data_IF_847381944672
#
_entry.id   IF_847381944672
#
_cell.length_a   1.000
_cell.length_b   1.000
_cell.length_c   1.000
_cell.angle_alpha   90.00
_cell.angle_beta   90.00
_cell.angle_gamma   90.00
#
_symmetry.space_group_name_H-M   'P 1'
#
loop_
_entity.id
_entity.type
_entity.pdbx_description
1 polymer ?
#
# COMPACT_ATOMS: atom_id res chain seq x y z
N UNK A 1 -13.50 12.39 -11.36
CA UNK A 1 -12.77 12.63 -12.59
C UNK A 1 -12.24 11.36 -13.47
N UNK A 2 -12.88 11.41 -14.69
CA UNK A 2 -12.81 9.92 -15.08
C UNK A 2 -11.85 10.64 -16.32
N UNK A 3 -11.29 9.99 -16.48
CA UNK A 3 -9.69 10.19 -17.39
C UNK A 3 -9.22 8.81 -18.18
N UNK A 4 -9.75 8.09 -17.31
CA UNK A 4 -8.76 6.23 -17.21
C UNK A 4 -9.99 5.63 -18.52
N UNK A 5 -9.51 4.85 -19.12
CA UNK A 5 -10.46 3.96 -20.05
C UNK A 5 -11.09 2.59 -19.31
N UNK A 6 -9.89 2.27 -18.79
CA UNK A 6 -10.35 0.76 -17.67
C UNK A 6 -10.46 1.36 -16.17
N UNK A 7 -10.61 0.22 -15.30
CA UNK A 7 -10.50 0.21 -14.20
C UNK A 7 -9.22 1.08 -13.35
N UNK A 8 -9.21 1.51 -12.45
CA UNK A 8 -7.94 2.28 -11.59
C UNK A 8 -7.85 0.89 -11.02
N UNK A 9 -5.98 0.99 -10.81
CA UNK A 9 -5.43 -0.08 -9.87
C UNK A 9 -5.13 0.02 -8.37
N UNK A 10 -4.58 1.39 -7.95
CA UNK A 10 -3.84 2.09 -7.12
C UNK A 10 -3.95 4.10 -6.73
N UNK A 11 -3.73 4.17 -5.75
CA UNK A 11 -3.61 5.55 -6.21
C UNK A 11 -2.93 6.16 -4.66
N UNK A 12 -1.81 7.06 -5.02
CA UNK A 12 -0.88 8.03 -3.97
C UNK A 12 -0.92 8.91 -3.98
N UNK A 13 -0.57 10.24 -2.60
CA UNK A 13 -0.30 11.39 -2.99
C UNK A 13 1.09 11.64 -3.05
N UNK A 14 1.59 12.82 -3.59
CA UNK A 14 3.36 13.10 -3.15
C UNK A 14 3.27 13.65 -1.51
N UNK A 15 4.63 14.10 -1.17
CA UNK A 15 4.45 14.22 0.38
C UNK A 15 3.72 15.54 0.89
N UNK A 16 3.78 16.55 -0.21
CA UNK A 16 2.99 17.61 0.09
C UNK A 16 1.62 17.39 0.03
N UNK A 17 0.98 16.54 -0.79
CA UNK A 17 -0.38 16.68 -0.53
C UNK A 17 -0.80 17.37 -1.81
N UNK A 18 0.22 18.33 -2.64
CA UNK A 18 -0.56 18.79 -4.14
C UNK A 18 -0.64 18.31 -5.62
N UNK A 19 -0.27 16.95 -5.35
CA UNK A 19 0.02 15.94 -6.67
C UNK A 19 -0.66 14.59 -6.32
N UNK A 20 -1.38 13.93 -6.38
CA UNK A 20 -1.49 12.44 -6.54
C UNK A 20 -1.48 11.94 -7.85
N UNK A 21 -0.99 10.46 -7.45
CA UNK A 21 -1.33 9.64 -9.31
C UNK A 21 -1.80 8.37 -8.93
N UNK A 22 -2.86 8.57 -10.34
CA UNK A 22 -3.76 6.86 -10.13
C UNK A 22 -3.16 5.84 -11.22
N UNK A 23 -2.80 4.58 -11.16
CA UNK A 23 -2.42 3.95 -12.22
C UNK A 23 -3.61 3.15 -12.34
N UNK A 24 -3.96 2.51 -13.54
CA UNK A 24 -4.93 1.66 -14.13
C UNK A 24 -4.59 0.68 -15.22
N UNK A 25 -5.74 -0.69 -15.15
CA UNK A 25 -5.57 -1.28 -16.27
C UNK A 25 -5.38 -0.83 -17.59
N UNK A 26 -5.87 0.09 -18.38
CA UNK A 26 -5.67 0.86 -19.56
C UNK A 26 -3.91 0.92 -19.62
N UNK A 27 -2.76 0.62 -19.02
CA UNK A 27 -1.56 0.33 -18.98
C UNK A 27 -1.26 1.85 -18.82
N UNK A 28 -1.72 2.90 -18.24
CA UNK A 28 -1.28 4.52 -18.00
C UNK A 28 -1.33 4.53 -16.63
N UNK A 29 -0.35 5.68 -16.36
CA UNK A 29 -0.91 6.68 -15.22
C UNK A 29 -1.07 7.79 -15.24
N UNK A 30 -1.60 8.92 -14.66
CA UNK A 30 -1.94 10.07 -14.49
C UNK A 30 -1.70 10.57 -13.41
N UNK A 31 -1.17 11.87 -13.26
CA UNK A 31 -0.64 12.20 -12.49
C UNK A 31 -1.33 13.35 -12.51
N UNK A 32 -1.65 14.38 -11.38
CA UNK A 32 -2.76 15.00 -11.09
C UNK A 32 -2.99 16.32 -10.53
N UNK A 33 -3.39 16.77 -10.61
CA UNK A 33 -2.92 18.47 -9.14
C UNK A 33 -4.35 18.33 -8.64
N UNK A 34 -4.28 18.32 -6.89
CA UNK A 34 -5.06 17.81 -5.95
C UNK A 34 -5.84 19.03 -6.32
N UNK A 35 -5.41 20.59 -5.94
CA UNK A 35 -6.61 21.51 -5.94
C UNK A 35 -7.30 21.75 -6.83
N UNK A 36 -7.25 21.92 -8.37
CA UNK A 36 -7.97 21.59 -9.48
C UNK A 36 -8.50 20.67 -10.18
N UNK A 37 -8.11 19.43 -9.35
CA UNK A 37 -8.53 18.10 -9.96
C UNK A 37 -7.87 18.08 -11.30
N UNK A 38 -7.32 18.69 -12.29
CA UNK A 38 -6.84 18.88 -13.80
C UNK A 38 -5.43 18.01 -13.88
N UNK A 39 -5.65 17.08 -14.56
CA UNK A 39 -4.62 16.31 -15.35
C UNK A 39 -3.09 16.81 -15.55
N UNK A 40 -1.88 16.63 -14.70
CA UNK A 40 -1.13 17.36 -15.46
C UNK A 40 -0.18 16.76 -16.44
N UNK A 41 0.23 15.14 -16.10
CA UNK A 41 0.72 14.53 -16.78
C UNK A 41 -0.46 12.97 -17.12
N UNK A 42 -0.03 12.35 -18.69
CA UNK A 42 -0.19 11.03 -18.62
C UNK A 42 1.10 9.89 -18.99
N UNK A 43 1.63 9.35 -18.37
CA UNK A 43 2.36 8.50 -18.26
C UNK A 43 1.99 7.16 -19.00
N UNK A 44 2.85 7.29 -20.63
CA UNK A 44 2.94 6.42 -20.93
C UNK A 44 3.65 5.54 -21.58
N UNK A 45 3.70 3.89 -21.69
CA UNK A 45 4.92 3.45 -22.31
C UNK A 45 4.74 1.88 -21.47
N UNK A 46 4.03 1.98 -20.81
CA UNK A 46 3.63 0.65 -20.19
C UNK A 46 2.84 -0.54 -21.16
N UNK A 47 3.09 -1.38 -21.77
CA UNK A 47 2.57 -3.00 -22.34
C UNK A 47 1.36 -3.40 -21.73
N UNK A 48 1.43 -3.63 -20.72
CA UNK A 48 -0.06 -3.82 -19.65
C UNK A 48 -0.14 -3.33 -18.36
N UNK A 49 -1.11 -3.95 -17.83
CA UNK A 49 -1.49 -3.12 -16.12
C UNK A 49 -0.54 -2.41 -15.95
N UNK A 50 -0.48 -1.12 -15.07
CA UNK A 50 0.05 -0.82 -14.20
C UNK A 50 -0.79 -0.70 -13.09
N UNK A 51 -0.02 -2.03 -11.98
CA UNK A 51 -0.73 -2.29 -10.78
C UNK A 51 -0.11 -1.50 -9.65
N UNK A 52 1.35 -1.30 -9.28
CA UNK A 52 1.76 -0.77 -7.90
C UNK A 52 2.32 0.85 -9.14
N UNK A 53 2.72 1.74 -7.69
CA UNK A 53 2.60 2.94 -8.11
C UNK A 53 3.45 3.43 -6.69
N UNK A 54 4.18 4.33 -7.09
CA UNK A 54 5.42 5.35 -5.69
C UNK A 54 5.47 6.72 -5.94
N UNK A 55 5.35 7.56 -5.43
CA UNK A 55 6.24 8.35 -5.55
C UNK A 55 7.23 8.30 -4.38
N UNK A 56 8.42 8.67 -5.06
CA UNK A 56 9.84 9.00 -4.49
C UNK A 56 9.95 9.99 -3.15
N UNK A 57 9.63 9.50 -1.68
CA UNK A 57 9.53 10.56 -0.68
C UNK A 57 11.05 10.57 0.11
N UNK A 58 11.34 11.88 0.42
CA UNK A 58 10.76 13.34 0.51
C UNK A 58 10.68 13.79 -0.82
N UNK A 59 11.10 13.59 -1.76
CA UNK A 59 11.30 14.17 -3.04
C UNK A 59 9.86 14.86 -3.58
N UNK A 60 9.55 13.55 -3.89
CA UNK A 60 8.14 13.94 -4.75
C UNK A 60 8.69 14.49 -6.37
N UNK A 61 9.44 14.39 -6.69
CA UNK A 61 10.46 14.70 -8.07
C UNK A 61 9.97 13.19 -8.73
N UNK A 62 10.00 12.18 -8.83
CA UNK A 62 10.28 11.01 -8.99
C UNK A 62 8.54 10.14 -8.81
N UNK A 63 8.37 9.18 -10.02
CA UNK A 63 7.08 8.21 -9.65
C UNK A 63 7.96 7.05 -10.49
N UNK A 64 7.39 5.76 -9.49
CA UNK A 64 7.80 4.38 -9.90
C UNK A 64 6.56 3.63 -10.36
N UNK A 65 6.46 2.80 -11.22
CA UNK A 65 5.57 2.19 -11.81
C UNK A 65 5.93 1.06 -11.73
N UNK A 66 5.14 0.13 -11.50
CA UNK A 66 5.16 -1.34 -11.26
C UNK A 66 4.14 -2.01 -12.30
N UNK A 67 4.44 -3.34 -12.85
CA UNK A 67 3.34 -3.76 -14.56
C UNK A 67 3.67 -4.64 -14.64
N UNK A 68 2.48 -5.48 -14.92
CA UNK A 68 2.11 -6.73 -15.60
C UNK A 68 3.15 -7.24 -16.67
N UNK A 69 3.94 -6.18 -17.51
CA UNK A 69 4.56 -6.42 -18.63
C UNK A 69 5.96 -7.12 -18.24
N UNK A 70 5.85 -6.76 -16.85
CA UNK A 70 7.34 -7.39 -16.32
C UNK A 70 8.45 -6.48 -16.23
N UNK A 71 8.25 -5.09 -16.22
CA UNK A 71 8.85 -4.31 -16.03
C UNK A 71 8.80 -2.73 -14.81
N UNK A 72 9.99 -2.51 -14.42
CA UNK A 72 9.22 -1.12 -13.48
C UNK A 72 9.81 0.29 -14.43
N UNK A 73 9.09 0.52 -14.10
CA UNK A 73 9.64 2.33 -14.78
C UNK A 73 9.85 3.47 -13.78
N UNK A 74 10.53 4.33 -13.86
CA UNK A 74 10.62 5.57 -13.20
C UNK A 74 10.51 6.84 -14.33
N UNK A 75 9.93 7.80 -13.66
CA UNK A 75 9.16 8.87 -14.18
C UNK A 75 9.29 10.26 -13.71
N UNK A 76 9.65 11.27 -14.45
CA UNK A 76 10.06 12.54 -14.30
C UNK A 76 8.70 13.20 -13.85
N UNK A 77 8.44 13.58 -12.13
CA UNK A 77 6.94 14.36 -12.14
C UNK A 77 6.47 15.64 -12.90
N UNK A 78 7.39 16.33 -13.41
CA UNK A 78 7.52 17.67 -13.77
C UNK A 78 6.89 17.26 -15.47
N UNK A 79 7.76 16.73 -16.05
CA UNK A 79 7.25 16.81 -17.72
C UNK A 79 6.53 15.37 -18.18
N UNK A 80 6.27 14.30 -17.00
CA UNK A 80 5.80 12.74 -17.37
C UNK A 80 7.21 11.77 -18.18
N UNK A 81 8.55 12.46 -18.46
CA UNK A 81 9.19 11.16 -19.28
C UNK A 81 9.81 10.24 -18.41
N UNK A 82 9.82 9.30 -18.94
CA UNK A 82 10.91 8.11 -18.51
C UNK A 82 11.83 8.19 -18.66
N UNK A 83 12.39 8.42 -17.21
CA UNK A 83 13.66 8.14 -17.16
C UNK A 83 14.53 6.94 -17.51
N UNK A 84 14.29 5.58 -16.22
CA UNK A 84 14.74 4.92 -16.78
C UNK A 84 13.42 3.57 -16.64
N UNK A 85 14.28 2.16 -17.30
CA UNK A 85 13.10 1.15 -16.99
C UNK A 85 13.77 0.20 -16.58
N UNK A 86 13.58 -1.04 -15.74
CA UNK A 86 13.73 -1.56 -15.19
C UNK A 86 13.36 -3.45 -15.79
N UNK A 87 14.48 -3.40 -15.77
CA UNK A 87 14.00 -5.49 -16.20
C UNK A 87 15.14 -6.00 -15.63
N UNK A 88 14.66 -7.70 -15.16
CA UNK A 88 15.09 -8.77 -14.98
C UNK A 88 13.63 -9.87 -14.22
N UNK A 89 12.42 -9.24 -13.98
CA UNK A 89 11.89 -10.20 -13.64
C UNK A 89 11.38 -10.77 -14.82
N UNK A 90 10.43 -12.45 -14.60
CA UNK A 90 10.05 -12.46 -15.43
C UNK A 90 8.34 -13.38 -15.36
N UNK A 91 8.27 -12.25 -14.54
CA UNK A 91 6.30 -12.34 -14.21
C UNK A 91 5.95 -10.46 -14.25
N UNK A 92 4.81 -10.69 -13.44
CA UNK A 92 3.80 -9.24 -13.45
C UNK A 92 4.65 -8.70 -11.77
N UNK A 93 5.06 -7.63 -12.38
CA UNK A 93 5.36 -6.88 -11.04
C UNK A 93 4.23 -5.71 -10.36
N UNK A 94 4.10 -6.59 -9.25
CA UNK A 94 2.51 -6.02 -8.58
C UNK A 94 3.26 -5.20 -6.97
N UNK A 95 4.12 -5.18 -6.54
CA UNK A 95 4.22 -4.12 -5.35
C UNK A 95 5.84 -3.53 -5.76
N UNK A 96 5.79 -2.35 -5.14
CA UNK A 96 7.25 -1.99 -5.42
C UNK A 96 7.25 -0.61 -3.92
N UNK A 97 8.60 0.02 -3.39
CA UNK A 97 8.83 0.25 -2.77
C UNK A 97 10.05 1.57 -2.78
N UNK A 98 10.49 2.64 -2.94
CA UNK A 98 11.42 3.54 -2.45
C UNK A 98 12.36 3.42 -1.55
N UNK A 99 13.22 3.17 -1.42
CA UNK A 99 14.58 3.72 0.03
C UNK A 99 13.81 4.78 0.66
N UNK A 100 14.01 5.09 1.77
CA UNK A 100 13.71 6.78 2.38
C UNK A 100 14.53 7.44 1.94
N UNK A 101 15.62 7.29 1.18
CA UNK A 101 16.80 8.48 0.39
C UNK A 101 16.60 8.54 -0.84
N UNK A 102 15.46 7.64 -1.51
CA UNK A 102 14.94 7.52 -3.33
C UNK A 102 16.53 7.58 -4.04
N UNK A 103 17.37 6.49 -3.12
CA UNK A 103 18.33 6.20 -3.89
C UNK A 103 18.55 4.79 -4.93
N UNK A 104 17.05 3.98 -3.91
CA UNK A 104 17.11 2.56 -4.56
C UNK A 104 15.93 2.32 -4.63
N UNK A 105 15.32 1.08 -5.80
CA UNK A 105 14.25 1.15 -5.81
C UNK A 105 13.57 -0.48 -5.35
N UNK A 106 13.21 -1.06 -4.78
CA UNK A 106 12.44 -2.73 -4.67
C UNK A 106 11.21 -3.08 -5.06
N UNK A 107 11.81 -3.97 -5.98
CA UNK A 107 10.25 -4.47 -6.69
C UNK A 107 9.98 -5.69 -6.26
N UNK A 108 8.90 -6.40 -6.31
CA UNK A 108 8.13 -7.74 -5.87
C UNK A 108 7.44 -7.91 -7.04
N UNK A 109 7.42 -9.23 -7.14
CA UNK A 109 6.97 -9.85 -8.30
C UNK A 109 5.91 -11.25 -7.97
N UNK A 110 5.21 -11.46 -9.26
CA UNK A 110 4.46 -12.91 -9.26
C UNK A 110 5.56 -14.02 -9.29
N UNK A 111 7.01 -13.50 -10.39
CA UNK A 111 7.70 -14.54 -10.71
C UNK A 111 8.49 -15.26 -9.01
N UNK A 112 7.99 -15.13 -7.67
CA UNK A 112 8.50 -15.16 -6.80
C UNK A 112 10.25 -14.62 -6.34
N UNK A 113 10.18 -13.72 -7.02
CA UNK A 113 11.79 -12.54 -6.38
C UNK A 113 11.31 -11.26 -6.03
N UNK A 114 12.30 -10.58 -5.49
CA UNK A 114 12.19 -9.37 -5.78
C UNK A 114 13.92 -8.95 -5.73
N UNK A 115 14.00 -7.88 -6.83
CA UNK A 115 14.82 -7.46 -7.12
C UNK A 115 15.48 -5.85 -7.13
N UNK A 116 16.59 -5.42 -6.33
CA UNK A 116 16.59 -4.07 -5.64
C UNK A 116 17.51 -3.67 -6.91
N UNK A 117 17.17 -2.22 -6.84
CA UNK A 117 17.69 -1.78 -8.37
C UNK A 117 18.41 0.10 -7.81
N UNK A 118 19.74 0.20 -7.96
CA UNK A 118 20.40 1.36 -7.82
C UNK A 118 19.83 2.92 -8.35
N UNK A 119 19.36 3.60 -8.45
CA UNK A 119 18.17 4.59 -9.43
C UNK A 119 19.91 5.74 -9.88
N UNK A 120 20.47 5.63 -9.67
CA UNK A 120 21.74 6.52 -10.16
C UNK A 120 22.22 5.71 -11.51
N UNK A 121 22.58 4.28 -11.16
CA UNK A 121 23.34 3.23 -12.17
C UNK A 121 22.16 2.62 -13.00
N UNK A 122 21.28 2.93 -12.82
CA UNK A 122 20.08 1.63 -13.61
C UNK A 122 20.31 0.72 -13.32
N UNK A 123 21.05 -0.58 -12.38
CA UNK A 123 21.89 -1.67 -12.82
C UNK A 123 20.95 -2.49 -11.11
N UNK A 124 20.57 -3.17 -11.49
CA UNK A 124 20.45 -4.80 -10.08
C UNK A 124 21.45 -4.52 -9.05
N UNK A 125 20.98 -4.06 -7.77
CA UNK A 125 22.44 -4.37 -6.56
C UNK A 125 22.11 -6.03 -6.61
N UNK A 126 21.17 -6.61 -6.28
CA UNK A 126 20.73 -7.64 -6.10
C UNK A 126 19.45 -8.49 -6.13
N UNK A 127 19.44 -9.92 -6.54
CA UNK A 127 17.62 -10.46 -6.41
C UNK A 127 17.65 -11.57 -5.08
N UNK A 128 16.60 -11.40 -4.45
CA UNK A 128 15.88 -11.82 -3.44
C UNK A 128 15.42 -13.20 -4.17
N UNK A 129 15.62 -14.33 -3.61
CA UNK A 129 15.12 -15.62 -4.67
C UNK A 129 14.68 -16.87 -3.59
N UNK A 130 14.60 -16.56 -2.45
CA UNK A 130 13.99 -17.56 -1.31
C UNK A 130 12.15 -17.58 -0.94
N UNK A 131 11.24 -16.90 -1.54
CA UNK A 131 10.20 -17.18 -1.38
C UNK A 131 10.04 -18.37 -2.53
N UNK A 132 8.98 -19.15 -2.00
CA UNK A 132 8.65 -20.71 -2.68
C UNK A 132 7.08 -20.17 -3.52
N UNK A 133 6.55 -18.93 -3.37
CA UNK A 133 5.37 -18.34 -3.69
C UNK A 133 5.46 -16.74 -3.71
N UNK A 134 4.44 -16.11 -4.61
CA UNK A 134 4.75 -14.81 -5.41
C UNK A 134 4.34 -13.92 -4.43
N UNK A 135 5.58 -12.85 -4.90
CA UNK A 135 5.44 -11.87 -4.22
C UNK A 135 4.85 -10.57 -3.83
N UNK A 136 4.00 -10.42 -3.14
CA UNK A 136 2.70 -9.30 -3.15
C UNK A 136 2.71 -7.90 -2.58
N UNK A 137 3.41 -8.26 -1.76
CA UNK A 137 3.59 -7.18 -0.29
C UNK A 137 5.57 -6.65 -0.41
N UNK A 138 5.50 -5.10 -0.13
CA UNK A 138 7.30 -5.20 -0.62
C UNK A 138 7.29 -3.51 0.31
N UNK A 139 8.23 -3.89 1.51
CA UNK A 139 8.85 -2.32 1.61
C UNK A 139 9.83 -2.20 2.56
N UNK A 140 10.57 -0.73 2.32
CA UNK A 140 11.39 -0.47 2.97
C UNK A 140 10.65 -0.21 4.82
N UNK A 141 12.11 -0.34 5.42
CA UNK A 141 11.44 0.23 7.03
C UNK A 141 11.93 1.62 6.72
N UNK A 142 11.69 2.62 8.02
CA UNK A 142 12.22 3.97 7.86
C UNK A 142 13.98 4.50 8.18
N UNK A 143 14.66 3.30 8.32
CA UNK A 143 16.02 3.38 8.32
C UNK A 143 16.67 3.03 6.98
N UNK A 144 15.57 2.38 5.92
CA UNK A 144 16.05 1.70 4.66
C UNK A 144 17.30 0.86 5.39
N UNK A 145 17.31 -0.03 6.30
CA UNK A 145 18.81 -0.69 6.42
C UNK A 145 17.69 -2.50 6.10
N UNK A 146 16.44 -2.19 6.63
CA UNK A 146 15.63 -3.52 6.44
C UNK A 146 14.74 -3.29 4.71
N UNK A 147 14.39 -4.72 4.32
CA UNK A 147 13.28 -5.15 3.78
C UNK A 147 12.27 -5.67 3.98
N UNK A 148 11.06 -5.48 3.62
CA UNK A 148 10.04 -6.51 4.14
C UNK A 148 8.86 -7.03 3.09
N UNK A 149 9.05 -8.80 2.92
CA UNK A 149 8.44 -9.34 1.76
C UNK A 149 7.33 -10.00 2.28
N UNK A 150 6.04 -10.01 1.70
CA UNK A 150 5.03 -10.61 1.84
C UNK A 150 4.72 -11.42 0.60
N UNK A 151 4.29 -12.98 1.16
CA UNK A 151 4.24 -14.26 -0.32
C UNK A 151 2.86 -14.85 -0.11
N UNK A 152 2.70 -15.13 -0.90
CA UNK A 152 1.79 -16.52 -1.20
C UNK A 152 2.08 -17.85 -0.77
N UNK A 153 3.63 -18.04 -0.32
CA UNK A 153 4.10 -18.98 0.46
C UNK A 153 3.55 -18.73 2.30
N UNK A 154 2.85 -17.79 2.72
CA UNK A 154 2.24 -18.04 4.03
C UNK A 154 3.45 -17.58 4.45
N UNK A 155 4.59 -17.13 4.32
CA UNK A 155 5.71 -16.16 4.84
C UNK A 155 5.51 -15.26 4.39
N UNK A 156 6.34 -14.09 5.32
CA UNK A 156 6.88 -13.11 5.92
C UNK A 156 8.20 -13.17 5.36
N UNK A 157 8.82 -12.21 5.31
CA UNK A 157 10.30 -12.14 5.23
C UNK A 157 11.08 -10.50 5.43
N UNK A 158 12.04 -10.62 6.20
CA UNK A 158 12.45 -9.63 6.78
C UNK A 158 14.17 -9.75 5.97
N UNK A 159 15.12 -8.90 5.38
CA UNK A 159 15.93 -9.07 4.65
C UNK A 159 17.12 -7.80 5.08
N UNK A 160 18.44 -7.97 4.81
CA UNK A 160 19.09 -6.75 5.00
C UNK A 160 18.99 -5.99 3.77
N UNK A 161 18.99 -5.06 3.75
CA UNK A 161 18.75 -4.14 1.99
C UNK A 161 20.31 -3.81 2.00
N UNK A 162 21.14 -4.23 2.79
CA UNK A 162 22.62 -3.91 1.92
C UNK A 162 23.16 -5.01 1.39
N UNK A 163 22.68 -6.04 1.53
CA UNK A 163 23.46 -7.48 1.31
C UNK A 163 22.45 -8.71 0.80
N UNK A 164 21.60 -8.13 1.27
CA UNK A 164 19.85 -8.87 0.27
C UNK A 164 19.66 -10.33 1.60
N UNK A 165 20.58 -10.42 2.72
CA UNK A 165 20.66 -11.39 3.47
C UNK A 165 19.49 -11.60 4.63
N UNK A 166 18.73 -13.21 4.53
CA UNK A 166 17.83 -13.30 5.11
C UNK A 166 18.37 -12.84 6.69
N UNK A 167 17.31 -11.90 7.41
CA UNK A 167 17.41 -11.52 8.60
C UNK A 167 16.53 -12.49 9.37
N UNK A 168 15.06 -12.74 9.06
CA UNK A 168 14.37 -13.39 9.86
C UNK A 168 13.18 -13.83 8.85
N UNK A 169 12.78 -14.90 9.23
CA UNK A 169 11.50 -15.70 8.38
C UNK A 169 9.90 -15.87 9.69
N UNK A 170 9.32 -15.15 9.15
CA UNK A 170 7.66 -14.97 9.89
C UNK A 170 6.99 -15.57 9.62
N UNK A 171 7.01 -17.49 9.77
CA UNK A 171 6.42 -18.08 9.15
C UNK A 171 4.76 -18.78 9.47
N UNK A 172 4.67 -18.32 10.64
CA UNK A 172 3.46 -18.96 11.54
C UNK A 172 1.85 -18.98 10.87
N UNK A 173 1.93 -18.36 9.52
CA UNK A 173 0.24 -17.89 8.72
C UNK A 173 -0.20 -19.31 8.23
N UNK A 174 -1.54 -19.75 8.01
CA UNK A 174 -1.54 -21.08 7.09
C UNK A 174 -2.19 -20.98 5.95
N UNK A 175 -2.45 -19.60 5.88
CA UNK A 175 -3.08 -18.99 4.40
C UNK A 175 -1.77 -17.92 3.89
N UNK A 176 -2.06 -17.21 2.36
CA UNK A 176 -1.39 -16.69 1.72
C UNK A 176 -1.67 -15.24 2.49
N UNK A 177 -0.30 -14.48 2.37
CA UNK A 177 0.03 -12.93 2.50
C UNK A 177 -0.90 -11.82 2.08
N UNK A 178 -1.64 -11.76 2.79
CA UNK A 178 -2.38 -10.51 2.00
C UNK A 178 -1.95 -9.16 1.82
N UNK A 179 -1.05 -8.80 3.31
CA UNK A 179 -0.35 -7.99 3.54
C UNK A 179 1.06 -8.11 4.54
N UNK A 180 1.77 -6.41 4.13
CA UNK A 180 2.52 -6.52 5.46
C UNK A 180 2.99 -5.05 5.37
N UNK A 181 3.62 -4.77 6.64
CA UNK A 181 4.06 -3.74 7.25
C UNK A 181 4.81 -3.39 7.99
N UNK A 182 5.88 -2.73 8.22
CA UNK A 182 6.75 -2.23 9.47
C UNK A 182 5.45 -1.47 9.82
N UNK A 183 6.18 -1.02 11.50
CA UNK A 183 5.66 0.29 12.35
C UNK A 183 6.95 1.44 11.88
N UNK A 184 6.54 2.62 12.07
CA UNK A 184 7.49 3.66 11.80
C UNK A 184 9.01 3.63 12.49
N UNK A 185 8.99 2.85 14.05
CA UNK A 185 10.74 2.43 14.48
C UNK A 185 11.09 1.24 13.88
N UNK A 186 10.25 0.48 12.68
CA UNK A 186 11.18 -0.59 12.32
C UNK A 186 11.44 -1.82 12.80
N UNK A 187 10.97 -2.20 13.84
CA UNK A 187 11.22 -2.88 14.81
C UNK A 187 10.17 -3.95 15.11
N UNK A 188 8.93 -3.65 14.76
CA UNK A 188 7.60 -4.61 14.51
C UNK A 188 7.52 -4.65 13.19
N UNK A 189 6.91 -5.24 12.68
CA UNK A 189 6.17 -6.18 11.45
C UNK A 189 4.45 -6.57 12.22
N UNK A 190 3.91 -5.81 11.62
CA UNK A 190 2.17 -6.83 11.13
C UNK A 190 2.15 -7.44 10.00
N UNK A 191 1.68 -8.81 9.80
CA UNK A 191 1.38 -9.28 8.72
C UNK A 191 -0.14 -10.07 9.31
N UNK A 192 -0.88 -9.42 7.59
CA UNK A 192 -2.11 -10.24 7.69
C UNK A 192 -2.56 -11.36 6.59
N UNK A 193 -3.27 -12.00 6.64
CA UNK A 193 -3.69 -13.53 6.00
C UNK A 193 -4.99 -13.85 5.45
N UNK A 194 -5.13 -14.90 4.41
CA UNK A 194 -6.43 -15.31 4.20
C UNK A 194 -6.85 -15.95 4.88
N UNK A 195 -5.72 -16.78 5.72
CA UNK A 195 -5.96 -17.52 7.27
C UNK A 195 -6.91 -17.07 8.12
N UNK A 196 -7.73 -15.71 7.97
CA UNK A 196 -8.26 -14.99 8.55
C UNK A 196 -7.86 -14.04 9.90
N UNK A 197 -6.26 -14.49 10.10
CA UNK A 197 -5.15 -13.93 11.00
C UNK A 197 -4.62 -12.46 10.77
N UNK A 198 -4.44 -11.55 11.63
CA UNK A 198 -3.57 -10.95 11.80
C UNK A 198 -2.61 -10.79 12.92
N UNK A 199 -1.28 -11.13 12.85
CA UNK A 199 -0.29 -10.78 13.30
C UNK A 199 1.04 -10.02 14.06
N UNK A 200 0.88 -9.70 14.84
CA UNK A 200 2.00 -9.02 15.22
C UNK A 200 3.89 -9.48 15.44
N UNK A 201 4.93 -9.17 14.77
CA UNK A 201 5.81 -9.71 15.04
C UNK A 201 6.92 -8.45 15.85
N UNK A 202 7.62 -8.67 17.23
CA UNK A 202 8.77 -8.19 17.40
C UNK A 202 10.42 -8.64 16.41
N UNK A 203 10.51 -7.90 15.84
CA UNK A 203 12.04 -8.14 15.03
C UNK A 203 13.26 -8.25 16.32
N UNK A 204 13.27 -7.82 17.41
CA UNK A 204 14.20 -8.34 18.32
C UNK A 204 14.18 -10.07 18.95
N UNK A 205 13.00 -10.20 18.79
CA UNK A 205 12.84 -12.03 19.01
C UNK A 205 11.39 -12.35 17.83
N UNK A 206 12.40 -12.76 16.83
CA UNK A 206 11.34 -13.55 15.90
C UNK A 206 10.97 -14.81 15.82
N UNK A 207 11.03 -15.33 16.74
CA UNK A 207 10.49 -17.00 17.53
C UNK A 207 9.48 -17.38 17.47
N UNK A 208 8.89 -16.56 17.36
CA UNK A 208 7.40 -16.35 17.30
C UNK A 208 6.49 -15.06 17.50
N UNK A 209 5.15 -15.04 16.63
CA UNK A 209 4.81 -13.62 16.87
C UNK A 209 4.33 -13.17 18.41
N UNK A 210 4.47 -12.12 18.24
CA UNK A 210 4.39 -11.61 19.94
C UNK A 210 2.66 -11.79 20.31
N UNK A 211 1.60 -11.05 19.01
CA UNK A 211 0.23 -11.65 19.03
C UNK A 211 -0.09 -12.24 17.54
N UNK A 212 -1.01 -12.87 18.28
CA UNK A 212 -1.92 -12.92 16.77
C UNK A 212 -3.66 -12.83 17.06
N UNK A 213 -3.81 -12.15 16.30
CA UNK A 213 -5.51 -11.30 16.54
C UNK A 213 -6.41 -12.18 15.55
N UNK A 214 -7.09 -12.70 16.34
CA UNK A 214 -8.45 -13.41 15.75
C UNK A 214 -9.75 -12.94 15.78
N UNK A 215 -10.57 -13.25 15.19
CA UNK A 215 -12.57 -12.24 15.39
C UNK A 215 -12.45 -12.24 14.14
N UNK A 216 -12.22 -12.15 12.74
CA UNK A 216 -12.47 -12.09 11.38
C UNK A 216 -13.39 -13.40 11.65
N UNK A 217 -14.23 -13.15 10.45
CA UNK A 217 -14.79 -14.48 10.14
C UNK A 217 -14.54 -15.07 8.58
N UNK A 218 -13.93 -14.35 7.71
CA UNK A 218 -13.26 -14.10 6.80
C UNK A 218 -11.91 -13.17 6.18
N UNK A 219 -11.27 -13.65 5.04
CA UNK A 219 -9.97 -13.56 5.04
C UNK A 219 -9.81 -11.72 5.39
N UNK A 220 -8.32 -11.64 5.56
CA UNK A 220 -8.02 -10.20 5.76
C UNK A 220 -7.39 -9.78 4.46
N UNK A 221 -7.79 -8.65 4.34
CA UNK A 221 -7.50 -8.16 2.60
C UNK A 221 -6.17 -7.21 2.95
N UNK A 222 -6.23 -6.01 4.06
CA UNK A 222 -5.34 -5.33 4.29
C UNK A 222 -4.95 -4.97 5.54
N UNK A 223 -4.03 -4.70 5.94
CA UNK A 223 -3.62 -4.08 7.62
C UNK A 223 -2.70 -2.85 7.51
N UNK A 224 -2.64 -2.21 8.50
CA UNK A 224 -1.87 -1.34 8.77
C UNK A 224 -1.51 -0.38 10.19
N UNK A 225 -0.37 0.07 10.19
CA UNK A 225 0.40 0.93 11.43
C UNK A 225 -0.39 2.00 11.47
N UNK A 226 -0.76 2.59 12.66
CA UNK A 226 -0.92 4.10 12.82
C UNK A 226 0.65 4.54 12.83
N UNK A 227 0.67 5.94 12.55
CA UNK A 227 1.88 6.48 12.56
C UNK A 227 2.91 6.37 13.74
N UNK A 228 2.14 6.36 15.03
CA UNK A 228 2.75 6.28 16.07
C UNK A 228 3.38 4.54 16.66
N UNK A 229 2.48 3.72 15.91
CA UNK A 229 2.88 2.36 16.32
C UNK A 229 1.84 1.74 16.84
N UNK A 230 1.44 2.62 18.02
CA UNK A 230 0.53 1.61 19.29
C UNK A 230 -1.36 1.54 18.45
N UNK A 231 -1.30 1.95 17.44
CA UNK A 231 -2.23 0.96 16.99
C UNK A 231 -2.59 0.09 15.54
N UNK A 232 -3.23 -0.23 15.51
CA UNK A 232 -3.11 -1.45 14.09
C UNK A 232 -4.95 -1.74 13.68
N UNK A 233 -4.36 -1.48 12.10
CA UNK A 233 -6.25 -1.79 11.49
C UNK A 233 -6.10 -2.56 10.53
N UNK A 234 -7.17 -3.68 10.73
CA UNK A 234 -7.44 -4.50 9.31
C UNK A 234 -8.30 -4.57 8.80
N UNK A 235 -8.48 -4.50 7.20
CA UNK A 235 -9.76 -4.42 6.99
C UNK A 235 -9.96 -6.49 5.99
N UNK A 236 -11.15 -6.98 6.05
CA UNK A 236 -11.49 -8.33 5.86
C UNK A 236 -12.49 -8.27 4.64
N UNK A 237 -13.05 -9.53 4.33
CA UNK A 237 -13.50 -10.13 3.40
C UNK A 237 -15.50 -10.02 3.73
N UNK A 238 -15.16 -10.27 5.25
CA UNK A 238 -15.78 -10.40 6.72
C UNK A 238 -17.05 -8.83 5.92
N UNK A 239 -16.78 -7.96 5.58
CA UNK A 239 -17.60 -6.45 5.76
C UNK A 239 -17.12 -5.60 6.62
N UNK A 240 -16.04 -6.34 7.49
CA UNK A 240 -15.51 -5.20 8.70
C UNK A 240 -14.55 -5.03 8.37
N UNK A 241 -14.05 -3.81 9.72
CA UNK A 241 -12.74 -3.57 9.80
C UNK A 241 -12.43 -3.38 11.32
N UNK A 242 -11.14 -4.06 12.04
CA UNK A 242 -10.66 -4.04 13.13
C UNK A 242 -9.64 -2.97 13.86
N UNK A 243 -10.31 -2.91 14.83
CA UNK A 243 -8.86 -1.63 15.48
C UNK A 243 -8.02 -2.63 16.51
N UNK A 244 -6.99 -3.06 16.91
CA UNK A 244 -6.74 -3.30 17.73
C UNK A 244 -5.41 -2.37 18.40
N UNK A 245 -5.06 -2.59 19.70
CA UNK A 245 -4.37 -1.70 20.64
C UNK A 245 -2.90 -2.60 20.56
N UNK A 246 -2.37 -2.22 20.11
CA UNK A 246 -0.42 -2.54 20.30
C UNK A 246 0.13 -2.94 21.59
N UNK A 247 -0.71 -2.47 22.66
CA UNK A 247 0.48 -2.06 24.09
C UNK A 247 -0.27 -2.88 24.90
N UNK A 248 -1.93 -3.05 24.69
CA UNK A 248 -2.70 -4.13 25.36
C UNK A 248 -2.80 -5.53 24.89
N UNK A 249 -2.59 -5.75 23.25
CA UNK A 249 -2.77 -6.78 22.42
C UNK A 249 -4.26 -7.37 22.68
N UNK A 250 -5.17 -6.27 22.47
CA UNK A 250 -6.73 -6.40 22.40
C UNK A 250 -6.95 -5.86 21.14
N UNK A 251 -8.55 -6.28 20.73
CA UNK A 251 -9.13 -5.71 20.01
C UNK A 251 -10.36 -4.17 20.91
N UNK A 252 -10.18 -2.85 20.18
CA UNK A 252 -11.02 -1.70 20.96
C UNK A 252 -12.17 -1.80 20.24
N UNK A 253 -12.17 -2.02 18.75
CA UNK A 253 -13.59 -1.46 18.09
C UNK A 253 -12.92 -2.98 16.97
N UNK A 254 -14.73 -3.07 16.48
CA UNK A 254 -15.10 -3.88 15.37
C UNK A 254 -16.14 -2.63 14.57
N UNK A 255 -15.57 -2.04 13.26
CA UNK A 255 -16.59 -1.35 12.79
C UNK A 255 -17.22 -2.13 11.84
N UNK A 256 -18.44 -1.86 11.67
CA UNK A 256 -19.67 -2.71 10.94
C UNK A 256 -20.61 -1.54 10.38
N UNK A 257 -20.44 -1.82 8.94
CA UNK A 257 -21.20 -0.96 8.38
C UNK A 257 -21.26 -1.20 7.34
N UNK A 258 -20.09 -1.69 6.63
CA UNK A 258 -20.01 -1.87 5.00
C UNK A 258 -20.41 -3.02 4.46
N UNK A 259 -21.43 -2.89 3.20
CA UNK A 259 -22.54 -4.32 3.06
C UNK A 259 -21.28 -5.23 2.05
N UNK A 260 -19.93 -4.78 1.77
CA UNK A 260 -18.78 -5.32 1.24
C UNK A 260 -17.76 -5.83 1.81
N UNK A 261 -17.15 -6.33 1.04
CA UNK A 261 -15.55 -6.55 1.32
C UNK A 261 -15.18 -5.33 1.47
N UNK A 262 -13.86 -4.72 2.37
CA UNK A 262 -13.18 -4.09 2.50
C UNK A 262 -11.65 -4.55 2.13
N UNK A 263 -11.49 -3.70 0.74
CA UNK A 263 -9.99 -4.54 0.06
C UNK A 263 -9.06 -2.94 0.63
N UNK A 264 -9.41 -1.97 1.48
CA UNK A 264 -8.35 -0.81 1.70
C UNK A 264 -8.50 -0.20 3.08
N UNK A 265 -7.48 -0.15 4.22
CA UNK A 265 -7.73 0.24 5.37
C UNK A 265 -6.20 1.36 5.46
N UNK A 266 -6.61 2.82 5.94
CA UNK A 266 -5.10 3.84 5.76
C UNK A 266 -5.75 4.51 7.11
N UNK A 267 -5.12 5.03 8.38
CA UNK A 267 -4.66 5.99 9.11
C UNK A 267 -4.90 7.26 8.47
N UNK A 268 -5.38 8.13 8.98
CA UNK A 268 -4.75 9.60 8.68
C UNK A 268 -3.19 9.43 9.59
N UNK A 269 -2.59 10.59 9.20
CA UNK A 269 -1.22 11.18 10.08
C UNK A 269 -1.23 11.25 11.11
N UNK A 270 -2.28 11.58 11.56
CA UNK A 270 -2.22 12.01 13.15
C UNK A 270 -2.95 10.56 13.91
N UNK A 271 -3.10 9.68 13.45
CA UNK A 271 -4.22 8.22 14.09
C UNK A 271 -5.67 8.75 14.71
N UNK A 272 -6.16 9.59 14.48
CA UNK A 272 -7.24 10.22 14.69
C UNK A 272 -8.08 9.67 13.91
N UNK A 273 -8.45 9.07 12.64
CA UNK A 273 -9.45 8.78 11.65
C UNK A 273 -8.92 7.61 11.28
N UNK A 274 -9.49 6.62 10.59
CA UNK A 274 -9.39 5.57 10.22
C UNK A 274 -10.38 5.62 8.68
N UNK A 275 -9.44 5.68 7.61
CA UNK A 275 -10.26 5.60 5.99
C UNK A 275 -10.31 3.70 6.03
N UNK A 276 -11.56 3.38 5.12
CA UNK A 276 -11.88 1.73 4.81
C UNK A 276 -12.55 2.17 3.41
N UNK A 277 -11.61 1.35 2.34
CA UNK A 277 -12.74 1.68 0.69
C UNK A 277 -13.25 0.04 1.01
N UNK A 278 -14.10 -0.19 0.12
CA UNK A 278 -15.01 -1.35 -0.08
C UNK A 278 -15.56 -1.59 -1.90
N UNK A 279 -16.04 -2.65 -1.61
CA UNK A 279 -16.76 -3.09 -3.05
C UNK A 279 -17.62 -2.69 -2.95
N UNK A 280 -18.50 -2.11 -1.85
CA UNK A 280 -19.87 -1.76 -1.64
C UNK A 280 -19.83 -0.19 -2.18
N UNK A 281 -18.56 0.13 -3.08
CA UNK A 281 -18.60 1.14 -3.97
C UNK A 281 -18.73 2.91 -2.92
N UNK A 282 -18.45 2.51 -1.62
CA UNK A 282 -18.49 3.37 -0.45
C UNK A 282 -16.61 3.53 0.01
N UNK A 283 -16.06 4.74 0.52
CA UNK A 283 -15.01 5.06 1.62
C UNK A 283 -16.18 5.54 2.88
N UNK A 284 -15.13 4.81 3.94
CA UNK A 284 -15.89 5.32 5.39
C UNK A 284 -14.98 5.72 6.20
N UNK A 285 -15.19 7.15 6.77
CA UNK A 285 -14.15 7.59 7.70
C UNK A 285 -14.75 6.95 9.61
N UNK A 286 -13.94 6.63 10.35
CA UNK A 286 -13.96 6.34 11.10
C UNK A 286 -13.23 7.09 12.30
N UNK A 287 -13.99 7.18 13.58
CA UNK A 287 -13.09 7.50 14.86
C UNK A 287 -12.43 6.56 15.53
N UNK A 288 -10.99 7.12 15.66
CA UNK A 288 -9.88 5.71 16.19
C UNK A 288 -10.31 5.33 17.35
N UNK A 289 -10.76 6.87 18.32
CA UNK A 289 -10.99 6.82 19.58
C UNK A 289 -11.79 5.97 20.12
N UNK A 290 -13.31 6.42 19.48
CA UNK A 290 -14.96 5.95 19.78
C UNK A 290 -14.97 4.93 19.13
N UNK A 291 -14.56 4.58 17.91
CA UNK A 291 -14.72 3.71 16.74
C UNK A 291 -16.39 3.78 15.98
N UNK A 292 -16.57 5.03 16.11
CA UNK A 292 -17.77 5.74 15.57
C UNK A 292 -17.63 5.92 14.00
N UNK A 293 -18.77 6.10 13.33
CA UNK A 293 -18.66 6.21 12.14
C UNK A 293 -19.16 7.79 11.82
N UNK A 294 -18.00 8.36 11.65
CA UNK A 294 -18.00 9.88 11.40
C UNK A 294 -18.76 10.21 9.90
N UNK A 295 -18.52 9.57 8.98
CA UNK A 295 -19.15 10.18 7.32
C UNK A 295 -19.03 9.04 6.51
N UNK A 296 -19.65 9.42 5.49
CA UNK A 296 -19.85 7.92 4.66
C UNK A 296 -19.73 8.59 3.33
N UNK A 297 -18.56 7.87 2.15
CA UNK A 297 -18.22 9.19 0.91
C UNK A 297 -18.73 8.48 -0.07
N UNK A 298 -20.04 8.68 -0.40
CA UNK A 298 -20.98 7.97 -1.50
C UNK A 298 -20.30 8.57 -2.58
N UNK A 299 -20.79 7.73 -4.09
CA UNK A 299 -20.17 8.50 -5.14
C UNK A 299 -19.99 7.59 -6.34
N UNK A 300 -19.23 6.60 -5.97
CA UNK A 300 -18.64 5.92 -7.28
C UNK A 300 -19.79 4.24 -7.18
N UNK A 301 -19.81 4.10 -8.40
CA UNK A 301 -20.59 3.34 -9.11
C UNK A 301 -20.45 1.88 -8.61
N UNK A 302 -19.11 1.53 -8.71
CA UNK A 302 -18.41 -0.22 -9.01
C UNK A 302 -17.20 0.27 -7.44
N UNK A 303 -16.82 -0.68 -7.06
CA UNK A 303 -16.34 -1.85 -5.98
C UNK A 303 -14.47 -0.71 -6.00
N UNK A 304 -14.06 0.05 -4.83
CA UNK A 304 -12.91 0.88 -4.53
C UNK A 304 -11.97 -0.02 -4.20
N UNK A 305 -10.72 -0.06 -5.17
CA UNK A 305 -9.51 -0.66 -4.91
C UNK A 305 -8.33 -0.12 -3.69
N UNK A 306 -8.47 1.26 -4.06
CA UNK A 306 -7.37 1.84 -3.19
C UNK A 306 -8.22 2.93 -2.68
N UNK A 307 -7.26 3.91 -1.77
CA UNK A 307 -7.70 5.21 -1.25
C UNK A 307 -6.67 5.28 -0.18
N UNK A 308 -6.55 6.94 -0.20
CA UNK A 308 -5.38 7.40 0.94
C UNK A 308 -5.22 8.88 1.11
N UNK A 309 -5.06 9.25 2.44
CA UNK A 309 -4.91 10.38 2.71
C UNK A 309 -3.91 11.03 2.35
N UNK A 310 -3.83 12.17 2.21
CA UNK A 310 -2.85 13.40 2.03
C UNK A 310 -1.98 13.37 3.24
N UNK A 311 -0.64 14.41 3.35
CA UNK A 311 -0.12 13.59 4.73
C UNK A 311 -1.32 15.19 5.73
N UNK A 312 -1.60 16.19 5.48
CA UNK A 312 -2.51 16.80 6.37
C UNK A 312 -3.34 15.87 6.93
N UNK A 313 -3.92 15.23 6.32
CA UNK A 313 -5.05 14.37 6.85
C UNK A 313 -6.73 14.78 6.41
N UNK A 314 -6.39 16.08 5.83
CA UNK A 314 -7.71 16.74 5.11
C UNK A 314 -7.99 16.75 3.82
N UNK A 315 -7.57 15.81 2.83
CA UNK A 315 -8.06 15.65 1.61
C UNK A 315 -7.87 13.52 1.29
N UNK A 316 -8.83 13.46 1.29
CA UNK A 316 -8.65 11.85 0.18
C UNK A 316 -8.77 11.61 -1.00
N UNK A 317 -8.10 10.84 -1.72
CA UNK A 317 -8.30 10.24 -2.98
C UNK A 317 -8.93 8.59 -2.83
N UNK A 318 -9.61 8.83 -3.89
CA UNK A 318 -10.09 7.18 -4.18
C UNK A 318 -10.20 6.47 -5.46
N UNK A 319 -9.73 4.95 -5.52
CA UNK A 319 -9.07 5.00 -6.73
C UNK A 319 -10.45 3.69 -7.24
N UNK A 320 -11.49 3.89 -7.86
CA UNK A 320 -12.39 2.76 -8.47
C UNK A 320 -12.50 1.84 -9.85
N UNK A 321 -13.10 1.14 -9.60
CA UNK A 321 -13.70 -0.21 -10.84
C UNK A 321 -14.35 0.63 -12.00
N UNK A 322 -14.50 1.51 -11.04
CA UNK A 322 -15.79 2.74 -12.43
C UNK A 322 -14.97 3.33 -13.20
N UNK A 323 -13.57 3.11 -13.61
CA UNK A 323 -12.66 3.69 -14.30
C UNK A 323 -12.49 5.18 -13.86
N UNK A 324 -12.83 5.44 -12.18
CA UNK A 324 -12.62 6.80 -11.98
C UNK A 324 -11.76 7.26 -10.75
N UNK A 325 -11.46 8.42 -10.68
CA UNK A 325 -10.77 8.56 -8.78
C UNK A 325 -11.67 9.83 -8.49
N UNK A 326 -11.41 10.17 -7.29
CA UNK A 326 -12.75 10.89 -6.91
C UNK A 326 -11.75 11.87 -6.01
N UNK A 327 -11.65 13.27 -5.56
CA UNK A 327 -11.45 14.07 -4.79
C UNK A 327 -12.22 13.93 -3.42
N UNK A 328 -11.40 14.02 -1.95
CA UNK A 328 -12.48 14.53 -1.15
C UNK A 328 -11.69 15.25 -0.21
N UNK A 329 -12.34 17.24 0.24
CA UNK A 329 -12.02 17.77 1.30
C UNK A 329 -12.99 17.75 1.82
N UNK A 330 -11.91 18.06 3.23
CA UNK A 330 -12.95 18.93 4.57
C UNK A 330 -12.67 20.68 4.53
N UNK A 331 -11.78 20.96 3.56
CA UNK A 331 -12.03 22.44 3.03
C UNK A 331 -13.37 23.14 2.90
N UNK A 332 -13.91 23.79 4.42
CA UNK A 332 -15.05 24.53 4.02
C UNK A 332 -14.72 25.56 3.20
N UNK A 333 -15.32 25.67 2.26
CA UNK A 333 -15.11 27.22 1.05
C UNK A 333 -15.37 28.71 2.29
N UNK A 334 -14.12 29.13 2.64
CA UNK A 334 -15.07 30.23 3.71
C UNK A 334 -15.11 31.55 2.30
N UNK A 335 -16.46 31.58 1.99
CA UNK A 335 -17.21 32.76 1.24
C UNK A 335 -16.54 33.70 1.66
#
# INVERSE_FOLDING_TARGET
MQCHELPLTNCAFNKNGNKFITGSYDQTCIIWDTQSGEMLQKLTGHKNVVYSISFNLPYADKVATGSFDQTAKLWNVEDGKCISTFRGHTAEIVCLSFDPTSTQLITGSMDKTAILYNLETDQEIFTIRKHEGEIISISFNSDGDKILTGSFDYTAKVWDAFNGDLICDLNEHNGEISACQFNYSGNQVITSSIDKTCKLWDLRNTSKSLKTFIGHSDEIMDCTFNLTGTKIATGSSDNTAKIYDVKTLTTEFTLVGHTKEISKVVFDSRGNTLLTGSSDSTCRLWDVETGELRQVLEGHKEDIFSCAFNYDGDTIITASKDNSCKIWSNRVEEF
#
